data_IF_583135816384
#
_entry.id   IF_583135816384
#
_cell.length_a   1.000
_cell.length_b   1.000
_cell.length_c   1.000
_cell.angle_alpha   90.00
_cell.angle_beta   90.00
_cell.angle_gamma   90.00
#
_symmetry.space_group_name_H-M   'P 1'
#
loop_
_entity.id
_entity.type
_entity.pdbx_description
1 polymer ?
#
# COMPACT_ATOMS: atom_id res chain seq x y z
N UNK A 1 -11.97 -39.38 6.79
CA UNK A 1 -12.99 -40.64 5.99
C UNK A 1 -13.06 -39.48 4.88
N UNK A 2 -12.95 -39.88 3.71
CA UNK A 2 -13.12 -39.96 2.19
C UNK A 2 -14.57 -38.84 1.84
N UNK A 3 -15.54 -38.91 2.71
CA UNK A 3 -16.90 -37.87 2.58
C UNK A 3 -16.31 -36.49 3.00
N UNK A 4 -15.29 -36.35 4.32
CA UNK A 4 -15.32 -35.44 5.04
C UNK A 4 -14.16 -34.67 4.38
N UNK A 5 -13.36 -34.85 3.72
CA UNK A 5 -12.35 -34.55 2.80
C UNK A 5 -13.11 -33.70 1.84
N UNK A 6 -14.10 -34.75 1.17
CA UNK A 6 -14.84 -34.20 0.16
C UNK A 6 -15.46 -33.08 0.09
N UNK A 7 -16.08 -32.54 1.66
CA UNK A 7 -16.92 -31.79 1.70
C UNK A 7 -15.63 -31.09 1.95
N UNK A 8 -14.87 -30.64 3.23
CA UNK A 8 -13.44 -29.52 2.97
C UNK A 8 -13.09 -29.31 2.02
N UNK A 9 -13.21 -30.16 0.98
CA UNK A 9 -12.41 -29.24 -0.61
C UNK A 9 -13.31 -28.64 -1.43
N UNK A 10 -14.89 -28.89 -1.09
CA UNK A 10 -15.47 -28.31 -1.80
C UNK A 10 -15.77 -26.99 -1.11
N UNK A 11 -15.79 -26.90 0.09
CA UNK A 11 -15.68 -25.78 1.14
C UNK A 11 -14.68 -24.46 0.68
N UNK A 12 -13.52 -25.47 0.83
CA UNK A 12 -12.11 -24.26 0.68
C UNK A 12 -12.00 -24.02 -0.97
N UNK A 13 -12.64 -24.99 -1.69
CA UNK A 13 -12.68 -24.25 -3.35
C UNK A 13 -14.14 -23.21 -3.14
N UNK A 14 -15.14 -23.21 -2.96
CA UNK A 14 -16.24 -22.27 -2.57
C UNK A 14 -15.44 -20.80 -2.19
N UNK A 15 -14.50 -21.34 -0.72
CA UNK A 15 -14.15 -19.63 -0.21
C UNK A 15 -13.20 -19.32 -1.43
N UNK A 16 -12.31 -19.86 -2.03
CA UNK A 16 -11.77 -18.89 -2.67
C UNK A 16 -12.42 -18.67 -3.92
N UNK A 17 -13.08 -19.30 -4.62
CA UNK A 17 -13.77 -18.68 -5.11
C UNK A 17 -14.69 -17.33 -5.11
N UNK A 18 -15.11 -17.65 -3.88
CA UNK A 18 -16.23 -16.62 -3.06
C UNK A 18 -15.27 -14.90 -3.09
N UNK A 19 -14.19 -15.12 -2.74
CA UNK A 19 -13.25 -14.23 -2.64
C UNK A 19 -12.77 -13.60 -3.76
N UNK A 20 -12.32 -13.86 -4.71
CA UNK A 20 -12.56 -13.23 -6.08
C UNK A 20 -11.64 -11.95 -6.19
N UNK A 21 -11.45 -11.00 -6.62
CA UNK A 21 -10.14 -9.85 -7.12
C UNK A 21 -11.38 -8.95 -5.59
N UNK A 22 -10.37 -9.44 -4.40
CA UNK A 22 -10.72 -8.36 -3.43
C UNK A 22 -10.43 -7.12 -3.12
N UNK A 23 -11.31 -6.24 -3.33
CA UNK A 23 -11.41 -4.94 -3.36
C UNK A 23 -12.02 -4.13 -1.83
N UNK A 24 -12.76 -5.17 -1.59
CA UNK A 24 -13.75 -4.52 -0.28
C UNK A 24 -13.84 -5.90 0.71
N UNK A 25 -14.04 -5.08 2.30
CA UNK A 25 -13.75 -5.75 3.22
C UNK A 25 -15.08 -6.77 2.69
N UNK A 26 -16.23 -6.20 2.48
CA UNK A 26 -17.88 -6.60 2.07
C UNK A 26 -17.35 -8.17 1.41
N UNK A 27 -16.10 -8.35 0.82
CA UNK A 27 -15.96 -9.67 0.18
C UNK A 27 -16.03 -11.09 0.94
N UNK A 28 -15.10 -10.68 2.31
CA UNK A 28 -14.82 -12.14 3.03
C UNK A 28 -16.46 -12.46 3.47
N UNK A 29 -17.22 -11.18 3.46
CA UNK A 29 -18.98 -11.45 3.90
C UNK A 29 -19.53 -12.76 3.11
N UNK A 30 -19.85 -11.97 1.73
CA UNK A 30 -19.93 -12.81 0.77
C UNK A 30 -19.37 -14.16 0.43
N UNK A 31 -18.19 -14.19 0.79
CA UNK A 31 -17.40 -15.45 0.83
C UNK A 31 -17.63 -16.34 1.72
N UNK A 32 -17.61 -15.92 3.05
CA UNK A 32 -18.48 -16.49 3.65
C UNK A 32 -20.23 -17.03 3.84
N UNK A 33 -20.65 -16.47 3.32
CA UNK A 33 -22.27 -16.93 2.94
C UNK A 33 -22.36 -17.75 1.70
N UNK A 34 -21.60 -17.40 0.49
CA UNK A 34 -21.35 -18.46 -0.46
C UNK A 34 -20.75 -20.07 -0.05
N UNK A 35 -20.02 -19.85 0.92
CA UNK A 35 -19.17 -20.83 2.01
C UNK A 35 -20.74 -21.59 2.92
N UNK A 36 -21.14 -20.96 3.02
CA UNK A 36 -22.53 -21.41 4.17
C UNK A 36 -23.66 -22.21 3.29
N UNK A 37 -23.85 -21.36 1.72
CA UNK A 37 -24.71 -22.21 1.09
C UNK A 37 -23.91 -24.07 0.27
N UNK A 38 -23.03 -23.22 0.15
CA UNK A 38 -22.19 -24.69 -0.20
C UNK A 38 -22.25 -25.72 0.94
N UNK A 39 -21.92 -25.69 1.85
CA UNK A 39 -22.07 -26.25 3.10
C UNK A 39 -23.03 -26.87 3.68
N UNK A 40 -24.15 -26.12 3.43
CA UNK A 40 -25.30 -26.74 3.60
C UNK A 40 -25.87 -27.61 2.35
N UNK A 41 -25.64 -27.61 1.24
CA UNK A 41 -26.39 -28.41 0.05
C UNK A 41 -25.10 -29.38 0.41
N UNK A 42 -23.86 -29.34 0.16
CA UNK A 42 -22.94 -30.52 0.68
C UNK A 42 -23.19 -31.45 1.77
N UNK A 43 -23.95 -30.84 2.92
CA UNK A 43 -24.40 -31.58 3.89
C UNK A 43 -25.52 -32.54 3.76
N UNK A 44 -26.65 -32.13 2.87
CA UNK A 44 -27.71 -32.46 2.43
C UNK A 44 -27.28 -34.15 1.37
N UNK A 45 -26.40 -33.30 0.43
CA UNK A 45 -25.69 -34.24 -0.17
C UNK A 45 -25.23 -35.58 0.52
N UNK A 46 -24.47 -35.45 1.13
CA UNK A 46 -23.89 -36.36 2.04
C UNK A 46 -24.68 -36.77 2.97
N UNK A 47 -25.80 -36.59 3.52
CA UNK A 47 -27.12 -37.35 4.08
C UNK A 47 -27.40 -38.20 3.29
N UNK A 48 -28.10 -37.45 2.24
CA UNK A 48 -28.72 -38.54 0.97
C UNK A 48 -27.59 -40.07 0.32
N UNK A 49 -26.76 -39.49 0.14
CA UNK A 49 -25.64 -40.51 -0.05
C UNK A 49 -25.70 -41.71 1.16
N UNK A 50 -25.44 -41.10 2.02
CA UNK A 50 -25.60 -42.11 3.39
C UNK A 50 -26.64 -42.83 3.78
N UNK A 51 -27.75 -42.62 2.72
CA UNK A 51 -28.87 -43.39 3.07
C UNK A 51 -29.17 -42.96 4.04
N UNK A 52 -28.91 -41.95 4.98
CA UNK A 52 -29.50 -41.50 6.36
C UNK A 52 -30.98 -40.58 6.17
N UNK A 53 -31.89 -40.98 6.59
CA UNK A 53 -33.34 -40.46 6.25
C UNK A 53 -32.73 -38.84 6.78
N UNK A 54 -33.38 -37.76 5.57
CA UNK A 54 -33.91 -36.42 5.44
C UNK A 54 -35.14 -36.00 6.77
N UNK A 55 -34.57 -35.85 7.21
CA UNK A 55 -35.70 -35.63 8.63
C UNK A 55 -35.61 -34.20 8.90
N UNK A 56 -36.58 -33.27 9.32
CA UNK A 56 -36.53 -32.20 9.57
C UNK A 56 -35.82 -31.72 10.50
N UNK A 57 -35.51 -32.12 11.65
CA UNK A 57 -33.94 -32.78 12.53
C UNK A 57 -32.62 -32.19 11.40
N UNK A 58 -32.63 -33.55 10.80
CA UNK A 58 -31.10 -33.20 10.23
C UNK A 58 -31.08 -32.46 9.25
N UNK A 59 -32.06 -31.91 8.40
CA UNK A 59 -31.98 -31.03 8.03
C UNK A 59 -31.99 -29.32 8.27
N UNK A 60 -32.40 -29.06 9.53
CA UNK A 60 -32.22 -27.85 10.48
C UNK A 60 -31.02 -28.20 10.93
N UNK A 61 -30.05 -29.21 11.08
CA UNK A 61 -28.95 -29.31 11.86
C UNK A 61 -27.70 -29.21 10.68
N UNK A 62 -28.32 -29.70 9.35
CA UNK A 62 -27.31 -29.30 8.31
C UNK A 62 -27.67 -27.75 7.58
N UNK A 63 -28.68 -27.20 8.21
CA UNK A 63 -28.71 -25.35 7.78
C UNK A 63 -28.22 -24.70 8.84
N UNK A 64 -28.15 -25.52 10.24
CA UNK A 64 -27.21 -24.68 11.12
C UNK A 64 -25.93 -24.62 11.06
N UNK A 65 -25.56 -25.88 11.03
CA UNK A 65 -24.18 -26.11 11.06
C UNK A 65 -23.20 -25.41 9.54
N UNK A 66 -23.94 -25.67 8.49
CA UNK A 66 -23.80 -25.02 7.22
C UNK A 66 -23.41 -23.81 7.18
N UNK A 67 -24.04 -23.21 7.49
CA UNK A 67 -24.42 -21.62 8.08
C UNK A 67 -23.49 -21.32 8.92
N UNK A 68 -23.81 -21.55 10.03
CA UNK A 68 -22.60 -21.37 11.06
C UNK A 68 -21.03 -21.34 10.65
N UNK A 69 -20.40 -22.84 10.34
CA UNK A 69 -19.48 -22.84 9.47
C UNK A 69 -19.16 -21.63 8.46
N UNK A 70 -20.26 -21.20 7.33
CA UNK A 70 -19.60 -20.24 6.68
C UNK A 70 -19.68 -18.62 7.23
N UNK A 71 -20.36 -18.47 8.28
CA UNK A 71 -19.97 -17.01 9.35
C UNK A 71 -18.78 -17.41 10.10
N UNK A 72 -18.50 -19.02 10.71
CA UNK A 72 -17.04 -18.85 11.34
C UNK A 72 -15.72 -18.56 10.33
N UNK A 73 -16.00 -19.12 9.50
CA UNK A 73 -14.75 -18.84 7.83
C UNK A 73 -14.75 -17.48 7.71
N UNK A 74 -15.34 -16.72 7.40
CA UNK A 74 -15.78 -15.34 7.42
C UNK A 74 -14.55 -14.36 8.34
N UNK A 75 -15.79 -14.89 9.67
CA UNK A 75 -14.94 -14.34 11.10
C UNK A 75 -12.97 -14.62 11.15
N UNK A 76 -12.71 -16.00 11.06
CA UNK A 76 -11.50 -16.50 10.97
C UNK A 76 -10.41 -15.53 9.72
N UNK A 77 -11.11 -16.08 8.39
CA UNK A 77 -10.20 -14.94 7.30
C UNK A 77 -9.96 -13.58 7.51
N UNK A 78 -11.27 -12.94 8.38
CA UNK A 78 -11.24 -11.74 8.30
C UNK A 78 -10.18 -11.17 9.59
N UNK A 79 -10.22 -11.96 10.97
CA UNK A 79 -9.09 -11.89 11.88
C UNK A 79 -7.85 -12.59 11.94
N UNK A 80 -7.74 -13.44 10.45
CA UNK A 80 -6.13 -13.94 9.95
C UNK A 80 -5.34 -12.98 8.80
N UNK A 81 -5.99 -12.19 8.63
CA UNK A 81 -5.77 -11.13 7.28
C UNK A 81 -4.74 -10.20 7.75
N UNK A 82 -4.35 -10.17 8.91
CA UNK A 82 -3.76 -8.90 9.15
C UNK A 82 -2.46 -9.58 9.57
N UNK A 83 -2.57 -11.06 10.45
CA UNK A 83 -1.70 -11.76 10.73
C UNK A 83 -1.28 -12.55 9.48
N UNK A 84 -1.54 -12.67 8.41
CA UNK A 84 -0.77 -13.09 6.91
C UNK A 84 -0.20 -12.10 6.09
N UNK A 85 -0.56 -11.05 6.16
CA UNK A 85 -0.17 -9.89 5.89
C UNK A 85 1.22 -9.30 6.49
N UNK A 86 0.93 -9.37 7.81
CA UNK A 86 2.72 -8.86 8.71
C UNK A 86 3.12 -10.41 8.22
N UNK A 87 2.81 -11.34 8.57
CA UNK A 87 3.93 -12.87 7.84
C UNK A 87 4.39 -12.47 6.36
N UNK A 88 3.56 -12.35 5.91
CA UNK A 88 3.85 -12.31 4.28
C UNK A 88 4.53 -11.01 3.88
N UNK A 89 4.14 -10.34 4.13
CA UNK A 89 3.90 -8.59 3.59
C UNK A 89 3.75 -8.90 2.40
N UNK A 90 2.52 -9.39 2.27
CA UNK A 90 1.13 -8.85 1.35
C UNK A 90 0.82 -7.57 1.96
N UNK A 91 0.60 -6.84 0.72
CA UNK A 91 -0.02 -5.39 0.84
C UNK A 91 -1.57 -5.82 -0.15
N UNK A 92 -2.49 -5.79 0.48
CA UNK A 92 -4.47 -5.81 0.10
C UNK A 92 -4.46 -4.41 0.31
N UNK A 93 -5.94 -4.42 -0.76
CA UNK A 93 -6.61 -3.21 -1.09
C UNK A 93 -7.07 -2.82 0.60
N UNK A 94 -7.70 -3.24 1.59
CA UNK A 94 -7.75 -3.14 3.01
C UNK A 94 -6.65 -2.23 3.66
N UNK A 95 -5.35 -2.91 3.64
CA UNK A 95 -4.26 -2.41 3.85
C UNK A 95 -3.70 -1.15 3.35
N UNK A 96 -4.29 -0.67 1.81
CA UNK A 96 -3.73 0.03 1.16
C UNK A 96 -4.94 1.36 1.77
N UNK A 97 -5.98 0.77 2.24
CA UNK A 97 -7.61 2.19 2.82
C UNK A 97 -6.69 2.50 3.72
N UNK A 98 -6.25 1.29 5.21
CA UNK A 98 -5.51 2.15 6.00
C UNK A 98 -5.01 3.17 6.10
N UNK A 99 -3.70 2.24 5.40
CA UNK A 99 -2.50 3.10 4.91
C UNK A 99 -2.81 4.94 4.21
N UNK A 100 -3.94 4.72 3.58
CA UNK A 100 -5.11 6.36 3.19
C UNK A 100 -5.27 7.33 4.54
N UNK A 101 -5.46 6.54 5.63
CA UNK A 101 -6.10 7.40 6.68
C UNK A 101 -4.87 8.64 6.79
N UNK A 102 -5.96 9.91 6.82
CA UNK A 102 -4.75 11.11 7.36
C UNK A 102 -4.43 11.34 8.81
N UNK A 103 -5.19 10.17 9.75
CA UNK A 103 -4.77 10.57 10.99
C UNK A 103 -4.11 10.02 11.59
N UNK A 104 -3.37 8.92 10.59
CA UNK A 104 -1.78 8.33 10.49
C UNK A 104 -0.73 9.46 10.85
N UNK A 105 -0.25 9.20 12.09
CA UNK A 105 0.79 10.52 12.90
C UNK A 105 1.74 10.88 11.37
N UNK A 106 2.68 10.18 10.46
CA UNK A 106 3.23 10.74 9.92
C UNK A 106 2.28 11.40 8.81
N UNK A 107 1.29 11.17 7.95
CA UNK A 107 0.42 11.90 7.16
C UNK A 107 0.16 13.03 7.80
N UNK A 108 -0.22 12.98 9.16
CA UNK A 108 -0.82 14.22 10.15
C UNK A 108 0.65 15.55 10.39
N UNK A 109 1.36 14.64 10.99
CA UNK A 109 2.59 15.61 10.37
C UNK A 109 3.48 15.85 9.21
N UNK A 110 2.89 15.69 8.06
CA UNK A 110 3.45 15.93 6.76
C UNK A 110 2.15 17.19 6.42
N UNK A 111 1.05 16.91 7.08
CA UNK A 111 -0.03 18.06 6.68
C UNK A 111 0.04 19.49 7.27
N UNK A 112 0.68 19.35 9.01
CA UNK A 112 0.73 20.24 10.03
C UNK A 112 2.20 20.89 9.80
N UNK A 113 3.08 20.23 8.92
CA UNK A 113 4.67 20.70 8.90
C UNK A 113 5.37 21.63 7.94
N UNK A 114 4.44 20.32 6.76
CA UNK A 114 5.27 20.81 5.53
C UNK A 114 3.46 20.48 4.15
N UNK A 115 2.76 21.43 4.28
CA UNK A 115 1.19 21.59 3.76
C UNK A 115 1.50 21.97 2.59
N UNK A 116 2.36 22.33 1.69
CA UNK A 116 2.52 22.19 0.35
C UNK A 116 2.95 20.73 -0.61
N UNK A 117 3.79 20.15 0.26
CA UNK A 117 4.16 18.95 -0.31
C UNK A 117 3.08 18.07 0.50
N UNK A 118 2.19 17.94 1.25
CA UNK A 118 1.10 17.45 1.31
C UNK A 118 -0.02 17.55 0.36
N UNK A 119 -0.29 18.89 0.14
CA UNK A 119 -0.89 19.13 -1.47
C UNK A 119 -0.57 18.40 -2.74
N UNK A 120 0.80 19.09 -2.74
CA UNK A 120 1.72 18.03 -3.56
C UNK A 120 1.49 16.16 -3.65
N UNK A 121 1.57 15.91 -2.06
CA UNK A 121 1.58 14.51 -2.96
C UNK A 121 -0.12 14.01 -3.13
N UNK A 122 -1.30 14.39 -2.41
CA UNK A 122 -2.39 14.21 -2.89
C UNK A 122 -2.68 14.62 -4.26
N UNK A 123 -1.97 15.76 -5.00
CA UNK A 123 -2.54 15.89 -6.78
C UNK A 123 -1.86 14.95 -7.61
N UNK A 124 -0.27 14.49 -7.08
CA UNK A 124 0.69 13.18 -7.39
C UNK A 124 -0.25 12.49 -7.29
N UNK A 125 -0.72 11.92 -6.36
CA UNK A 125 -1.63 10.70 -6.27
C UNK A 125 -2.78 10.39 -6.77
N UNK A 126 -3.69 11.60 -7.33
CA UNK A 126 -4.66 11.40 -7.98
C UNK A 126 -4.06 11.78 -9.46
N UNK A 127 -2.90 11.92 -10.10
CA UNK A 127 -2.75 11.91 -11.60
C UNK A 127 -2.23 10.54 -11.76
N UNK A 128 -1.53 9.70 -10.86
CA UNK A 128 -0.58 8.70 -10.54
C UNK A 128 -1.92 7.55 -10.70
N UNK A 129 -2.96 7.66 -9.78
CA UNK A 129 -4.03 6.78 -10.17
C UNK A 129 -4.71 6.95 -11.08
N UNK A 130 -5.22 8.02 -12.04
CA UNK A 130 -5.42 8.26 -13.48
C UNK A 130 -4.77 7.03 -14.37
N UNK A 131 -3.06 7.52 -14.14
CA UNK A 131 -2.73 7.03 -15.51
C UNK A 131 -2.29 5.18 -15.20
N UNK A 132 -2.39 5.19 -13.79
CA UNK A 132 -2.42 3.68 -13.45
C UNK A 132 -3.93 2.80 -14.18
N UNK A 133 -4.49 3.31 -13.99
CA UNK A 133 -5.98 2.76 -14.51
C UNK A 133 -5.75 3.18 -16.07
N UNK A 134 -5.47 3.95 -16.82
CA UNK A 134 -5.39 4.09 -18.43
C UNK A 134 -4.36 3.10 -18.55
N UNK A 135 -3.35 2.34 -17.93
CA UNK A 135 -2.29 1.47 -18.24
C UNK A 135 -2.95 0.10 -18.13
N UNK A 136 -3.61 -0.08 -17.03
CA UNK A 136 -4.08 -0.96 -16.30
C UNK A 136 -3.32 -1.81 -15.17
N UNK A 137 -2.43 -0.76 -14.55
CA UNK A 137 -1.43 -1.15 -13.53
C UNK A 137 -2.60 -0.74 -12.33
N UNK A 138 -2.32 -0.92 -11.25
CA UNK A 138 -2.60 -0.84 -9.64
C UNK A 138 -2.83 0.08 -9.69
N UNK A 139 -4.15 1.45 -9.46
CA UNK A 139 -4.33 2.54 -9.10
C UNK A 139 -4.20 2.93 -7.84
N UNK A 140 -4.67 2.29 -6.76
CA UNK A 140 -4.73 1.87 -5.66
C UNK A 140 -3.22 1.87 -4.65
N UNK A 141 -2.46 1.22 -5.53
CA UNK A 141 -1.13 1.28 -4.97
C UNK A 141 -0.51 2.60 -5.38
N UNK A 142 -0.46 3.05 -6.68
CA UNK A 142 0.07 4.38 -6.98
C UNK A 142 -0.52 5.60 -6.04
N UNK A 143 -1.77 5.55 -5.76
CA UNK A 143 -2.61 6.53 -5.22
C UNK A 143 -1.65 6.28 -4.10
N UNK A 144 -1.36 5.61 -2.87
CA UNK A 144 -1.25 5.43 -1.76
C UNK A 144 0.41 5.93 -1.45
N UNK A 145 1.09 5.01 -2.40
CA UNK A 145 2.31 5.42 -2.74
C UNK A 145 2.94 6.78 -2.91
N UNK A 146 2.10 7.66 -3.23
CA UNK A 146 2.09 8.87 -3.85
C UNK A 146 1.98 9.88 -2.17
N UNK A 147 1.06 9.06 -1.50
CA UNK A 147 1.00 10.18 -0.30
C UNK A 147 2.08 9.79 0.30
N UNK A 148 3.18 8.99 0.79
CA UNK A 148 4.57 8.73 1.47
C UNK A 148 5.42 9.38 1.17
N UNK A 149 5.56 9.28 -1.07
CA UNK A 149 6.53 9.16 -1.48
C UNK A 149 7.93 10.58 -0.65
N UNK A 150 7.37 12.09 -0.76
CA UNK A 150 7.88 12.96 0.09
C UNK A 150 7.82 13.09 1.39
N UNK A 151 7.67 11.93 2.45
CA UNK A 151 7.63 12.39 3.91
C UNK A 151 9.07 12.51 4.33
N UNK A 152 9.96 12.54 3.84
CA UNK A 152 11.32 12.61 4.04
C UNK A 152 11.57 14.47 4.08
N UNK A 153 10.48 15.18 3.58
CA UNK A 153 10.44 16.44 3.34
C UNK A 153 10.37 16.89 4.82
N UNK A 154 9.81 15.96 5.44
CA UNK A 154 9.36 16.76 7.26
C UNK A 154 10.54 16.84 7.89
N UNK A 155 12.04 16.75 7.65
CA UNK A 155 13.26 16.50 7.82
C UNK A 155 13.61 18.21 7.71
N UNK A 156 13.11 18.69 6.70
CA UNK A 156 13.55 20.35 6.86
C UNK A 156 12.39 21.04 5.52
N UNK A 157 11.46 20.98 5.98
CA UNK A 157 9.85 21.68 4.85
C UNK A 157 10.58 22.57 4.51
N UNK A 158 11.24 24.00 5.13
CA UNK A 158 11.27 25.44 4.14
C UNK A 158 12.19 25.18 3.56
N UNK A 159 13.20 24.40 3.35
CA UNK A 159 13.89 24.18 2.07
C UNK A 159 13.24 23.59 0.53
N UNK A 160 11.80 23.40 0.76
CA UNK A 160 11.09 22.65 -0.39
C UNK A 160 10.19 23.91 -0.78
N UNK A 161 9.92 24.30 -2.35
CA UNK A 161 9.80 25.27 -2.93
C UNK A 161 7.60 25.31 -2.44
N UNK A 162 7.41 24.35 -2.42
CA UNK A 162 5.78 24.08 -1.97
C UNK A 162 5.31 24.22 -0.79
N UNK A 163 6.57 24.85 0.05
CA UNK A 163 6.22 24.91 1.75
C UNK A 163 6.74 26.23 1.63
N UNK A 164 7.47 27.12 0.69
CA UNK A 164 7.94 28.12 1.25
C UNK A 164 6.91 29.15 1.26
N UNK A 165 6.86 30.04 2.49
CA UNK A 165 5.82 31.02 2.56
C UNK A 165 6.86 33.28 2.15
N UNK A 166 7.93 32.79 1.80
CA UNK A 166 9.22 34.12 1.76
C UNK A 166 10.27 33.72 0.80
N UNK A 167 11.61 34.43 1.46
CA UNK A 167 12.76 34.41 0.95
C UNK A 167 12.85 33.19 0.57
N UNK A 168 13.66 32.66 -0.78
CA UNK A 168 13.97 31.51 -0.85
C UNK A 168 15.67 31.24 0.32
N UNK A 169 15.88 29.84 0.90
CA UNK A 169 16.42 29.64 2.01
C UNK A 169 17.95 29.22 1.10
N UNK A 170 17.84 28.67 -0.07
CA UNK A 170 18.76 28.36 -1.00
C UNK A 170 19.66 29.49 -1.71
N UNK A 171 18.92 30.64 -1.44
CA UNK A 171 19.84 32.02 -2.06
C UNK A 171 21.05 32.19 -1.01
N UNK A 172 20.51 31.96 -0.02
CA UNK A 172 21.93 31.90 0.79
C UNK A 172 22.90 30.72 0.96
N UNK A 173 22.60 29.53 0.14
CA UNK A 173 23.96 28.66 0.37
C UNK A 173 24.22 28.79 -0.46
N UNK A 174 25.29 27.49 -0.76
CA UNK A 174 26.22 27.59 -1.91
C UNK A 174 25.43 25.99 -2.51
N UNK A 175 25.44 26.09 -3.91
CA UNK A 175 24.89 24.82 -4.65
C UNK A 175 24.91 23.52 -4.15
N UNK A 176 25.79 23.13 -3.92
CA UNK A 176 26.38 21.31 -3.23
C UNK A 176 25.29 21.35 -1.51
N UNK A 177 25.41 22.31 -1.31
CA UNK A 177 24.74 22.18 0.18
C UNK A 177 23.32 22.02 -0.27
N UNK A 178 22.93 23.03 -1.16
CA UNK A 178 20.97 23.19 -1.81
C UNK A 178 21.09 21.63 -2.27
N UNK A 179 21.84 20.99 -3.65
CA UNK A 179 21.91 19.30 -3.60
C UNK A 179 21.42 18.58 -2.69
N UNK A 180 22.68 18.72 -1.92
CA UNK A 180 22.81 17.82 -0.51
C UNK A 180 21.71 17.50 0.12
N UNK A 181 20.46 19.17 0.78
CA UNK A 181 19.32 19.15 1.54
C UNK A 181 18.24 18.48 1.25
N UNK A 182 18.52 18.60 -0.57
CA UNK A 182 17.32 18.23 -1.21
C UNK A 182 17.86 16.61 -1.59
N UNK A 183 17.91 16.20 -2.05
CA UNK A 183 18.64 14.42 -2.14
C UNK A 183 18.22 14.06 -0.43
N UNK A 184 18.51 14.74 0.69
CA UNK A 184 18.91 14.00 1.62
C UNK A 184 17.34 13.34 2.04
N UNK A 185 16.40 14.18 1.21
CA UNK A 185 14.80 13.91 1.59
C UNK A 185 14.49 12.23 1.51
N UNK A 186 15.46 11.86 0.49
CA UNK A 186 14.87 10.65 -0.01
C UNK A 186 15.53 9.41 1.15
N UNK A 187 16.96 9.73 1.30
CA UNK A 187 17.48 8.99 2.46
C UNK A 187 16.55 9.14 3.85
N UNK A 188 16.21 10.26 4.39
CA UNK A 188 15.56 10.22 5.42
C UNK A 188 14.33 9.95 5.18
N UNK A 189 13.86 10.05 4.10
CA UNK A 189 12.20 9.04 4.01
C UNK A 189 12.49 7.92 4.07
N UNK A 190 13.38 7.28 3.43
CA UNK A 190 13.66 5.28 3.73
C UNK A 190 13.80 5.29 4.96
N UNK A 191 14.53 6.02 5.53
CA UNK A 191 14.91 5.52 7.53
C UNK A 191 13.52 5.91 8.19
N UNK A 192 12.64 7.13 7.52
CA UNK A 192 11.60 7.29 8.39
C UNK A 192 10.47 6.31 8.20
N UNK A 193 10.23 5.80 6.71
CA UNK A 193 9.44 5.01 6.10
C UNK A 193 10.11 3.40 7.43
N UNK A 194 11.26 2.77 7.39
CA UNK A 194 11.16 1.88 7.97
C UNK A 194 11.29 1.74 9.64
N UNK A 195 11.04 3.24 10.14
CA UNK A 195 10.94 3.29 11.61
C UNK A 195 9.59 3.13 11.91
N UNK A 196 8.88 4.04 10.71
CA UNK A 196 7.53 3.61 11.50
C UNK A 196 6.68 1.87 10.79
N UNK A 197 7.34 1.04 10.35
CA UNK A 197 7.12 -0.25 10.01
C UNK A 197 6.14 -0.20 8.47
N UNK A 198 6.55 0.81 7.61
CA UNK A 198 5.53 1.05 6.34
C UNK A 198 5.98 -0.30 5.73
N UNK A 199 5.30 -0.61 4.94
CA UNK A 199 5.18 -2.11 3.79
C UNK A 199 6.21 -1.49 3.17
N UNK A 200 7.22 -2.82 2.58
CA UNK A 200 8.38 -2.23 1.43
C UNK A 200 7.47 -1.74 0.74
N UNK A 201 6.66 -2.32 0.15
CA UNK A 201 6.16 -2.05 -1.35
C UNK A 201 6.01 -0.17 -1.83
N UNK A 202 5.31 0.29 -0.44
CA UNK A 202 5.10 1.58 0.02
C UNK A 202 6.56 2.60 0.36
N UNK A 203 7.22 1.80 1.13
CA UNK A 203 8.38 2.37 1.07
C UNK A 203 9.65 2.81 -0.17
N UNK A 204 9.06 1.94 -1.07
CA UNK A 204 9.80 1.55 -2.04
C UNK A 204 10.02 2.72 -3.26
N UNK A 205 8.64 3.36 -3.20
CA UNK A 205 8.18 4.74 -3.63
C UNK A 205 9.62 6.17 -3.09
N UNK A 206 9.85 5.69 -2.19
CA UNK A 206 10.61 7.01 -1.75
C UNK A 206 12.00 7.26 -2.27
N UNK A 207 12.91 6.30 -2.49
CA UNK A 207 13.99 5.88 -2.94
C UNK A 207 13.75 6.35 -4.24
N UNK A 208 12.81 5.69 -5.04
CA UNK A 208 12.80 5.27 -6.58
C UNK A 208 12.00 6.27 -7.40
N UNK A 209 11.27 7.18 -7.08
CA UNK A 209 10.49 8.29 -7.51
C UNK A 209 11.42 9.41 -8.19
N UNK A 210 12.72 9.81 -7.62
CA UNK A 210 13.25 10.62 -8.66
C UNK A 210 14.50 9.42 -9.32
N UNK A 211 14.75 8.21 -9.00
CA UNK A 211 15.66 7.36 -9.51
C UNK A 211 16.88 7.87 -9.33
N UNK A 212 17.62 8.20 -10.11
CA UNK A 212 19.02 8.31 -9.92
C UNK A 212 19.33 10.07 -11.55
N UNK A 213 18.20 10.72 -11.13
CA UNK A 213 17.56 12.00 -11.57
C UNK A 213 18.78 13.02 -11.54
N UNK A 214 19.64 14.15 -12.27
CA UNK A 214 20.22 14.87 -12.24
C UNK A 214 19.52 16.41 -11.29
N UNK A 215 19.99 16.89 -10.47
CA UNK A 215 19.26 18.12 -9.62
C UNK A 215 19.87 19.66 -11.13
N UNK A 216 19.30 19.33 -12.04
CA UNK A 216 20.01 20.31 -13.14
C UNK A 216 19.89 21.86 -12.42
N UNK A 217 19.07 22.35 -11.79
CA UNK A 217 19.00 23.63 -11.57
C UNK A 217 19.99 24.42 -10.72
N UNK A 218 20.76 23.14 -9.61
CA UNK A 218 21.65 23.52 -8.84
C UNK A 218 23.18 23.02 -9.37
N UNK A 219 23.20 22.43 -10.24
CA UNK A 219 24.62 21.98 -11.19
C UNK A 219 24.69 23.21 -12.12
N UNK A 220 23.76 23.48 -12.86
CA UNK A 220 24.04 24.59 -13.50
C UNK A 220 24.62 26.46 -12.96
N UNK A 221 23.80 25.87 -11.42
CA UNK A 221 24.47 27.40 -10.55
C UNK A 221 25.46 27.31 -10.10
N UNK A 222 26.13 25.45 -9.74
CA UNK A 222 27.69 25.58 -9.41
C UNK A 222 28.78 25.79 -10.72
N UNK A 223 27.76 25.10 -11.58
CA UNK A 223 29.29 25.32 -12.95
C UNK A 223 29.19 27.00 -13.21
N UNK A 224 27.99 27.80 -13.47
CA UNK A 224 27.94 29.49 -13.07
C UNK A 224 28.89 29.92 -12.52
N UNK A 225 29.36 29.40 -11.25
CA UNK A 225 30.27 29.55 -10.17
C UNK A 225 31.41 29.39 -9.95
N UNK A 226 32.10 28.19 -10.89
CA UNK A 226 33.24 27.44 -10.96
C UNK A 226 34.22 28.19 -11.31
N UNK A 227 35.51 28.20 -10.91
CA UNK A 227 36.49 28.78 -11.14
C UNK A 227 37.38 28.34 -12.66
N UNK A 228 37.88 28.89 -13.32
CA UNK A 228 38.31 28.58 -14.86
C UNK A 228 38.92 27.03 -14.62
N UNK A 229 39.70 26.52 -13.13
CA UNK A 229 40.12 25.21 -13.26
C UNK A 229 39.15 24.23 -12.21
N UNK A 230 38.15 24.50 -11.99
CA UNK A 230 36.95 24.04 -11.30
C UNK A 230 36.04 22.67 -11.89
N UNK A 231 36.53 21.92 -11.60
CA UNK A 231 35.50 21.12 -12.53
C UNK A 231 34.31 20.42 -12.07
N UNK A 232 33.45 20.63 -11.82
CA UNK A 232 31.86 20.51 -11.00
C UNK A 232 31.42 18.93 -11.80
N UNK A 233 31.82 17.99 -10.62
CA UNK A 233 30.87 16.54 -10.81
C UNK A 233 29.64 16.49 -11.03
N UNK A 234 28.93 16.51 -11.58
CA UNK A 234 27.66 15.70 -12.00
C UNK A 234 27.16 14.95 -11.09
N UNK A 235 28.05 13.79 -9.94
CA UNK A 235 27.05 13.25 -9.64
C UNK A 235 27.07 13.51 -8.22
N UNK A 236 27.71 14.31 -7.88
CA UNK A 236 27.24 15.58 -6.42
C UNK A 236 26.04 16.06 -6.57
N UNK A 237 25.21 16.20 -7.26
CA UNK A 237 24.11 16.52 -7.87
C UNK A 237 22.95 15.57 -8.17
N UNK A 238 22.70 14.00 -8.16
CA UNK A 238 22.31 13.06 -8.07
C UNK A 238 21.61 12.52 -7.59
N UNK A 239 20.26 11.86 -7.75
CA UNK A 239 19.84 11.27 -6.78
C UNK A 239 20.99 9.78 -5.96
N UNK A 240 20.45 9.17 -5.15
CA UNK A 240 21.21 8.01 -4.73
C UNK A 240 20.66 6.93 -5.49
N UNK A 241 19.84 6.90 -5.80
CA UNK A 241 18.48 6.14 -6.69
C UNK A 241 17.92 4.94 -5.28
N UNK A 242 17.60 3.60 -5.57
CA UNK A 242 17.84 3.12 -7.34
C UNK A 242 17.22 3.46 -8.36
N UNK A 243 16.65 3.12 -9.58
CA UNK A 243 16.12 3.75 -10.52
C UNK A 243 14.82 2.84 -10.39
N UNK A 244 13.39 2.95 -10.72
CA UNK A 244 12.25 2.40 -10.43
C UNK A 244 12.46 1.26 -11.01
N UNK A 245 12.15 0.20 -10.21
CA UNK A 245 11.70 -1.46 -10.49
C UNK A 245 10.47 -1.68 -10.79
#
# INVERSE_FOLDING_TARGET
>A
GMQKALFAMVSCSAAIYGIGRYRERQSVTLAGLLVGVVNVVMAIALIAYSEQPLTFRTFLLALGAGIAGGLLTAVFAAGGLPINESLFGILTDVKLLELSNADLPVLGQLALRAPGTNQHSHAVGQLAEDACRAVGANPLLARIGALYHDIGKLAAPEYFVENQQGDNPHDRLRPYQSAKIITSHVTYGARLAKEIGLPEKIADFIPQHHGTRTLHYFLRKAQAKAKPNETVNEADFRYPGPKPQ
#
